data_IF_504055246699
#
_entry.id   IF_504055246699
#
_cell.length_a   1.000
_cell.length_b   1.000
_cell.length_c   1.000
_cell.angle_alpha   90.00
_cell.angle_beta   90.00
_cell.angle_gamma   90.00
#
_symmetry.space_group_name_H-M   'P 1'
#
loop_
_entity.id
_entity.type
_entity.pdbx_description
1 polymer ?
#
# COMPACT_ATOMS: atom_id res chain seq x y z
N UNK A 1 5.94 -20.38 15.34
CA UNK A 1 6.46 -19.08 15.69
C UNK A 1 5.57 -18.09 15.51
N UNK A 2 5.74 -16.80 16.29
CA UNK A 2 4.98 -16.19 16.57
C UNK A 2 5.54 -15.28 14.91
N UNK A 3 4.17 -14.66 14.66
CA UNK A 3 4.77 -13.80 13.40
C UNK A 3 5.21 -12.36 13.92
N UNK A 4 6.11 -11.95 13.23
CA UNK A 4 6.64 -10.37 13.57
C UNK A 4 5.82 -9.34 13.24
N UNK A 5 5.40 -8.80 14.40
CA UNK A 5 4.83 -7.75 14.06
C UNK A 5 5.02 -6.71 13.98
N UNK A 6 4.76 -5.67 12.45
CA UNK A 6 5.65 -5.06 12.09
C UNK A 6 4.87 -3.51 12.58
N UNK A 7 3.07 -3.19 12.84
CA UNK A 7 2.95 -2.08 13.83
C UNK A 7 1.92 -2.77 14.35
N UNK A 8 1.30 -1.76 15.42
CA UNK A 8 0.06 -2.16 16.08
C UNK A 8 -0.87 -1.39 16.62
N UNK A 9 -1.95 -1.21 16.22
CA UNK A 9 -2.87 -0.61 16.59
C UNK A 9 -4.05 -0.77 17.87
N UNK A 10 -4.75 -0.37 18.37
CA UNK A 10 -6.06 -0.98 19.04
C UNK A 10 -6.93 -1.60 17.91
N UNK A 11 -7.12 -1.77 16.80
CA UNK A 11 -7.86 -2.74 15.93
C UNK A 11 -7.09 -3.45 15.08
N UNK A 12 -6.02 -3.16 15.05
CA UNK A 12 -4.96 -3.75 14.52
C UNK A 12 -3.98 -4.17 14.29
N UNK A 13 -3.34 -5.11 13.79
CA UNK A 13 -1.61 -5.16 13.82
C UNK A 13 -1.36 -5.39 12.28
N UNK A 14 -0.57 -4.97 11.31
CA UNK A 14 0.52 -5.72 10.20
C UNK A 14 1.78 -6.61 10.69
N UNK A 15 1.78 -7.35 9.41
CA UNK A 15 2.63 -8.58 10.09
C UNK A 15 3.04 -8.78 8.64
N UNK A 16 4.68 -9.58 8.15
CA UNK A 16 4.68 -9.78 6.93
C UNK A 16 3.81 -10.39 6.51
N UNK A 17 3.71 -10.53 5.22
CA UNK A 17 2.99 -11.44 3.95
C UNK A 17 3.26 -13.37 4.05
N UNK A 18 2.24 -13.98 4.64
CA UNK A 18 2.75 -15.62 4.96
C UNK A 18 2.10 -16.37 3.75
N UNK A 19 2.37 -17.55 3.12
CA UNK A 19 1.87 -18.69 2.74
C UNK A 19 -0.38 -18.45 2.96
N UNK A 20 -0.41 -18.35 4.24
CA UNK A 20 -1.69 -18.30 4.09
C UNK A 20 -3.15 -17.48 4.20
N UNK A 21 -1.82 -16.39 3.72
CA UNK A 21 -3.00 -15.15 3.14
C UNK A 21 -2.92 -15.30 1.40
N UNK A 22 -2.90 -16.71 1.25
CA UNK A 22 -3.42 -16.62 -0.19
C UNK A 22 -4.66 -16.50 -0.86
N UNK A 23 -5.30 -17.11 0.40
CA UNK A 23 -7.08 -16.68 0.05
C UNK A 23 -7.43 -15.12 -0.30
N UNK A 24 -6.72 -14.26 0.57
CA UNK A 24 -6.83 -12.49 0.30
C UNK A 24 -6.69 -12.11 -0.63
N UNK A 25 -5.27 -12.82 -1.50
CA UNK A 25 -4.18 -12.11 -2.59
C UNK A 25 -4.82 -12.88 -3.79
N UNK A 26 -5.77 -14.21 -3.65
CA UNK A 26 -6.37 -14.69 -5.00
C UNK A 26 -7.12 -13.59 -5.39
N UNK A 27 -8.13 -13.19 -4.40
CA UNK A 27 -9.00 -12.13 -4.74
C UNK A 27 -8.66 -11.03 -4.96
N UNK A 28 -7.72 -10.27 -3.94
CA UNK A 28 -7.06 -9.27 -4.51
C UNK A 28 -6.59 -8.83 -5.92
N UNK A 29 -5.51 -10.22 -6.27
CA UNK A 29 -5.06 -10.12 -7.66
C UNK A 29 -5.91 -10.17 -8.85
N UNK A 30 -6.92 -10.84 -9.07
CA UNK A 30 -7.73 -10.42 -9.71
C UNK A 30 -8.81 -9.47 -9.80
N UNK A 31 -8.69 -8.96 -8.79
CA UNK A 31 -9.76 -7.68 -8.83
C UNK A 31 -9.48 -6.92 -9.99
N UNK A 32 -10.69 -6.62 -10.56
CA UNK A 32 -10.05 -5.74 -12.16
C UNK A 32 -10.41 -4.38 -12.18
N UNK A 33 -11.27 -4.08 -10.96
CA UNK A 33 -11.69 -2.89 -10.86
C UNK A 33 -10.69 -2.11 -10.35
N UNK A 34 -10.24 -2.81 -8.91
CA UNK A 34 -9.25 -2.21 -7.53
C UNK A 34 -7.67 -2.09 -9.00
N UNK A 35 -7.23 -2.63 -9.82
CA UNK A 35 -6.33 -2.81 -10.39
C UNK A 35 -6.60 -1.72 -11.97
N UNK A 36 -7.53 -1.54 -12.25
CA UNK A 36 -8.12 0.08 -12.98
C UNK A 36 -7.72 1.13 -12.15
N UNK A 37 -7.98 0.86 -10.47
CA UNK A 37 -8.00 2.19 -9.46
C UNK A 37 -6.36 2.07 -9.40
N UNK A 38 -5.85 1.43 -9.45
CA UNK A 38 -4.04 1.23 -8.89
C UNK A 38 -3.24 1.36 -10.14
N UNK A 39 -3.48 1.51 -11.42
CA UNK A 39 -2.78 1.47 -12.65
C UNK A 39 -2.04 0.47 -12.88
N UNK A 40 -2.54 -0.79 -12.35
CA UNK A 40 -1.51 -2.02 -12.67
C UNK A 40 -2.58 -2.61 -13.62
N UNK A 41 -1.59 -3.51 -14.50
CA UNK A 41 -1.81 -4.49 -15.19
C UNK A 41 -2.78 -5.67 -14.48
N UNK A 42 -4.44 -5.99 -14.95
CA UNK A 42 -5.08 -7.42 -14.27
C UNK A 42 -4.03 -8.71 -13.94
N UNK A 43 -4.23 -9.47 -13.31
CA UNK A 43 -3.89 -10.93 -13.32
C UNK A 43 -5.32 -11.61 -14.21
N UNK A 44 -4.87 -12.19 -15.03
CA UNK A 44 -6.17 -13.03 -16.31
C UNK A 44 -6.26 -14.43 -15.26
N UNK A 45 -5.64 -15.10 -15.26
CA UNK A 45 -6.02 -16.46 -14.78
C UNK A 45 -4.90 -16.38 -13.43
N UNK A 46 -5.41 -17.29 -12.48
CA UNK A 46 -4.88 -17.98 -11.31
C UNK A 46 -4.07 -17.95 -10.95
N UNK A 47 -2.93 -18.88 -12.17
CA UNK A 47 -1.12 -18.89 -12.50
C UNK A 47 -0.63 -17.48 -12.23
N UNK A 48 -1.32 -16.53 -12.85
CA UNK A 48 -0.70 -15.21 -12.86
C UNK A 48 -0.83 -14.41 -11.48
N UNK A 49 -2.08 -15.12 -10.88
CA UNK A 49 -2.16 -14.15 -9.47
C UNK A 49 -1.04 -14.39 -8.63
N UNK A 50 -0.86 -16.15 -8.60
CA UNK A 50 0.13 -16.81 -8.03
C UNK A 50 1.21 -16.38 -7.43
N UNK A 51 1.74 -15.73 -9.35
CA UNK A 51 3.15 -15.45 -9.77
C UNK A 51 3.16 -14.03 -8.52
N UNK A 52 2.03 -13.24 -8.84
CA UNK A 52 2.02 -11.96 -8.17
C UNK A 52 1.84 -11.98 -6.36
N UNK A 53 1.53 -13.05 -5.84
CA UNK A 53 1.94 -13.28 -4.57
C UNK A 53 2.98 -13.48 -4.21
N UNK A 54 3.55 -14.62 -5.07
CA UNK A 54 5.09 -14.90 -4.65
C UNK A 54 6.28 -14.04 -4.72
N UNK A 55 5.54 -12.53 -5.26
CA UNK A 55 6.39 -11.50 -4.92
C UNK A 55 5.88 -11.12 -3.53
N UNK A 56 5.02 -10.83 -2.83
CA UNK A 56 4.44 -9.95 -1.58
C UNK A 56 5.37 -11.42 -0.34
N UNK A 57 5.12 -12.58 -0.78
CA UNK A 57 5.90 -13.03 0.36
C UNK A 57 7.52 -13.15 0.20
N UNK A 58 8.03 -12.62 -1.02
CA UNK A 58 9.65 -12.53 -0.52
C UNK A 58 9.57 -11.90 0.42
N UNK A 59 10.60 -12.17 1.39
CA UNK A 59 10.83 -11.71 2.62
C UNK A 59 12.24 -10.38 2.32
N UNK A 60 12.82 -10.26 1.34
CA UNK A 60 13.34 -9.20 0.82
C UNK A 60 12.41 -7.81 0.59
N UNK A 61 11.26 -7.94 0.62
CA UNK A 61 9.99 -6.81 0.29
C UNK A 61 9.38 -7.19 1.74
N UNK A 62 8.94 -5.36 1.80
CA UNK A 62 8.48 -5.13 2.93
C UNK A 62 6.64 -4.80 2.67
N UNK A 63 6.68 -5.53 2.42
CA UNK A 63 4.97 -6.24 2.21
C UNK A 63 4.45 -6.80 3.38
N UNK A 64 2.86 -6.03 3.66
CA UNK A 64 2.39 -6.43 5.17
C UNK A 64 1.30 -6.84 4.99
N UNK A 65 0.13 -7.53 5.11
CA UNK A 65 -1.13 -7.44 5.48
C UNK A 65 -1.45 -6.63 6.68
N UNK A 66 -2.92 -6.13 6.75
CA UNK A 66 -3.63 -5.56 7.77
C UNK A 66 -4.32 -6.27 8.03
N UNK A 67 -4.44 -6.62 9.57
CA UNK A 67 -5.05 -7.79 10.62
C UNK A 67 -6.20 -6.95 11.32
N UNK A 68 -7.41 -7.60 11.42
CA UNK A 68 -8.47 -7.29 12.50
C UNK A 68 -8.20 -7.81 13.74
N UNK A 69 -7.94 -7.54 14.67
CA UNK A 69 -7.48 -7.78 15.66
C UNK A 69 -8.56 -8.85 16.59
N UNK A 70 -9.88 -8.22 16.26
CA UNK A 70 -11.02 -8.67 16.39
C UNK A 70 -11.60 -10.03 16.04
N UNK A 71 -11.20 -10.44 14.64
CA UNK A 71 -11.88 -11.35 13.90
C UNK A 71 -10.65 -12.23 13.58
N UNK A 72 -8.97 -11.69 13.32
CA UNK A 72 -8.21 -12.46 12.74
C UNK A 72 -7.91 -12.40 10.93
N UNK A 73 -9.17 -11.74 10.72
CA UNK A 73 -9.47 -11.30 9.00
C UNK A 73 -8.31 -10.55 8.29
N UNK A 74 -7.63 -10.89 7.15
CA UNK A 74 -6.60 -10.06 6.27
C UNK A 74 -7.80 -9.28 5.65
N UNK A 75 -7.75 -7.51 5.92
CA UNK A 75 -8.75 -6.88 5.76
C UNK A 75 -7.62 -5.67 4.53
N UNK A 76 -6.23 -5.52 4.13
CA UNK A 76 -6.23 -4.83 3.24
C UNK A 76 -4.24 -5.69 3.19
N UNK A 77 -3.72 -4.78 2.79
CA UNK A 77 -2.47 -5.06 2.17
C UNK A 77 -1.55 -3.39 2.16
N UNK A 78 -0.04 -3.49 2.73
CA UNK A 78 0.62 -2.39 2.48
C UNK A 78 2.04 -2.71 2.03
N UNK A 79 2.60 -1.99 0.91
CA UNK A 79 4.10 -2.42 0.92
C UNK A 79 4.30 -0.89 1.30
N UNK A 80 6.07 -0.70 1.85
CA UNK A 80 7.03 0.61 2.25
C UNK A 80 8.23 0.18 0.89
N UNK A 81 8.36 0.55 0.79
CA UNK A 81 9.44 0.87 -0.38
C UNK A 81 10.42 2.17 0.24
N UNK A 82 11.92 1.64 0.62
CA UNK A 82 13.03 2.47 1.05
C UNK A 82 13.49 3.47 -0.31
N UNK A 83 12.63 3.80 -1.02
CA UNK A 83 12.82 4.65 -2.45
C UNK A 83 11.75 5.31 -2.89
N UNK A 84 11.91 6.45 -3.35
CA UNK A 84 10.71 7.25 -4.27
C UNK A 84 10.76 7.75 -5.70
N UNK A 85 10.01 7.46 -6.72
CA UNK A 85 10.05 7.76 -7.96
C UNK A 85 11.01 9.28 -8.41
N UNK A 86 11.94 8.60 -8.99
CA UNK A 86 13.23 10.03 -9.54
C UNK A 86 12.48 11.25 -9.70
N UNK A 87 11.45 11.21 -10.13
CA UNK A 87 10.26 12.23 -10.51
C UNK A 87 9.66 13.22 -9.56
N UNK A 88 10.00 12.32 -8.38
CA UNK A 88 9.39 12.96 -6.70
C UNK A 88 11.04 13.39 -6.07
N UNK A 89 11.69 12.74 -6.35
CA UNK A 89 13.46 13.00 -5.14
C UNK A 89 13.33 14.36 -5.94
N UNK A 90 13.28 14.24 -7.47
CA UNK A 90 13.63 15.93 -8.07
C UNK A 90 13.06 17.06 -7.92
N UNK A 91 11.60 16.97 -6.68
CA UNK A 91 11.26 18.10 -6.47
C UNK A 91 11.82 19.35 -5.33
N UNK A 92 11.79 19.93 -5.77
CA UNK A 92 12.58 21.35 -4.96
C UNK A 92 12.28 20.95 -3.14
N UNK A 93 10.73 20.98 -3.17
CA UNK A 93 10.69 20.73 -1.47
C UNK A 93 11.42 19.50 -1.04
N UNK A 94 11.35 18.74 -1.68
CA UNK A 94 12.17 17.33 -1.30
C UNK A 94 13.66 16.67 -1.44
N UNK A 95 14.36 17.49 -2.73
CA UNK A 95 15.78 17.65 -3.04
C UNK A 95 16.35 17.20 -2.21
N UNK A 96 17.26 15.85 -1.94
CA UNK A 96 18.38 15.65 -1.07
C UNK A 96 17.71 15.23 0.18
N UNK A 97 16.67 14.89 0.15
CA UNK A 97 15.95 14.46 1.65
C UNK A 97 15.82 12.61 1.40
N UNK A 98 15.76 12.68 2.69
CA UNK A 98 15.91 10.65 2.79
C UNK A 98 14.19 10.79 2.46
N UNK A 99 13.50 10.05 1.47
CA UNK A 99 12.15 9.44 1.03
C UNK A 99 11.68 7.96 1.32
N UNK A 100 10.45 8.12 1.77
CA UNK A 100 10.27 6.25 1.70
C UNK A 100 9.18 6.27 0.85
N UNK A 101 8.31 5.72 0.38
CA UNK A 101 7.40 5.37 -0.75
C UNK A 101 6.34 4.47 0.32
N UNK A 102 4.78 4.37 -0.15
CA UNK A 102 3.69 3.92 0.52
C UNK A 102 2.81 3.11 -0.60
N UNK A 103 2.23 1.97 -0.90
CA UNK A 103 1.33 1.19 -1.85
C UNK A 103 0.35 0.89 -0.94
N UNK A 104 -0.51 0.68 -1.10
CA UNK A 104 -2.17 0.25 0.14
C UNK A 104 -2.81 -0.05 -1.20
N UNK A 105 -3.87 -1.04 -0.66
CA UNK A 105 -5.06 -1.48 -0.76
C UNK A 105 -6.05 -2.16 0.25
N UNK A 106 -7.58 -1.70 -0.12
CA UNK A 106 -8.15 -2.23 1.12
C UNK A 106 -9.68 -3.54 0.70
N UNK A 107 -9.27 -4.46 0.77
CA UNK A 107 -10.72 -5.58 0.01
C UNK A 107 -11.99 -4.96 0.32
N UNK A 108 -12.94 -5.19 -0.31
CA UNK A 108 -14.15 -4.29 -0.86
C UNK A 108 -15.02 -4.40 0.57
N UNK A 109 -15.08 -5.89 0.95
CA UNK A 109 -15.94 -5.87 2.47
C UNK A 109 -15.79 -4.46 3.27
N UNK A 110 -14.35 -4.16 3.56
CA UNK A 110 -13.21 -3.38 4.62
C UNK A 110 -13.49 -1.90 4.28
N UNK A 111 -13.91 -1.58 3.28
CA UNK A 111 -13.85 -0.16 2.83
C UNK A 111 -14.27 0.28 3.50
N UNK A 112 -14.56 1.80 3.75
CA UNK A 112 -15.04 3.24 4.38
C UNK A 112 -15.07 2.90 5.75
N UNK A 113 -14.44 1.78 6.71
CA UNK A 113 -14.52 1.79 8.43
C UNK A 113 -13.40 2.27 8.84
N UNK A 114 -12.69 3.02 8.62
CA UNK A 114 -11.54 3.88 8.56
C UNK A 114 -10.20 3.14 9.29
N UNK A 115 -10.47 1.82 8.79
CA UNK A 115 -9.20 0.73 8.85
C UNK A 115 -8.04 1.10 8.44
N UNK A 116 -7.90 1.34 6.58
CA UNK A 116 -6.96 2.29 6.33
C UNK A 116 -6.32 2.86 6.85
N UNK A 117 -7.01 4.36 7.08
CA UNK A 117 -6.81 5.68 7.72
C UNK A 117 -5.84 5.57 9.30
N UNK A 118 -6.16 4.45 9.71
CA UNK A 118 -5.40 4.06 11.44
C UNK A 118 -4.38 2.94 11.04
N UNK A 119 -4.63 2.12 10.00
CA UNK A 119 -2.93 1.46 9.53
C UNK A 119 -2.14 2.51 9.17
N UNK A 120 -2.42 3.39 8.09
CA UNK A 120 -1.46 4.54 7.78
C UNK A 120 -0.80 5.16 8.26
N UNK A 121 -1.59 5.82 9.57
CA UNK A 121 -1.08 6.41 10.42
C UNK A 121 -0.07 6.13 11.36
N UNK A 122 -0.29 4.56 11.56
CA UNK A 122 0.58 4.23 12.37
C UNK A 122 2.08 3.91 12.18
N UNK A 123 1.80 3.56 10.27
CA UNK A 123 3.37 3.05 9.50
C UNK A 123 3.60 4.59 9.40
N UNK A 124 3.22 5.27 9.41
CA UNK A 124 3.69 6.75 8.67
C UNK A 124 4.17 7.51 10.10
N UNK A 125 3.56 7.10 11.34
CA UNK A 125 4.76 7.49 12.66
C UNK A 125 5.88 6.53 12.84
N UNK A 126 5.99 5.58 12.49
CA UNK A 126 6.81 4.42 12.05
C UNK A 126 7.78 4.59 11.53
N UNK A 127 7.67 5.09 10.31
CA UNK A 127 8.38 6.18 9.44
C UNK A 127 9.59 7.20 9.84
N UNK A 128 8.64 8.01 10.12
CA UNK A 128 9.10 9.23 10.72
C UNK A 128 10.33 8.95 12.15
N UNK A 129 9.07 8.23 13.05
CA UNK A 129 9.98 8.05 14.54
C UNK A 129 11.33 7.12 14.37
N UNK A 130 11.37 6.05 14.21
CA UNK A 130 11.95 4.65 14.09
C UNK A 130 12.61 4.82 12.84
N UNK A 131 12.86 5.09 11.65
CA UNK A 131 12.98 4.78 10.54
C UNK A 131 13.84 6.51 9.85
N UNK A 132 13.60 7.46 10.80
CA UNK A 132 14.42 8.70 10.72
C UNK A 132 13.84 9.24 8.67
N UNK A 133 12.66 8.93 8.27
CA UNK A 133 11.92 9.36 6.97
C UNK A 133 12.41 10.86 7.47
N UNK A 134 12.63 11.25 6.46
CA UNK A 134 12.38 12.92 5.97
C UNK A 134 11.00 13.41 5.65
N UNK A 135 10.45 12.70 4.38
CA UNK A 135 9.57 12.86 4.00
C UNK A 135 8.80 11.33 3.30
N UNK A 136 7.69 10.96 3.41
CA UNK A 136 6.80 9.83 2.70
C UNK A 136 6.01 10.36 1.70
N UNK A 137 6.01 9.53 0.63
CA UNK A 137 5.81 9.79 -0.74
C UNK A 137 4.33 8.83 -0.95
N UNK A 138 3.39 8.72 -1.61
CA UNK A 138 1.85 8.11 -1.90
C UNK A 138 1.27 8.79 -3.10
N UNK A 139 1.14 7.96 -4.16
CA UNK A 139 0.08 8.22 -5.36
C UNK A 139 -1.03 7.68 -5.39
N UNK A 140 -1.71 8.04 -6.22
CA UNK A 140 -3.12 7.51 -6.66
C UNK A 140 -3.29 8.12 -7.93
N UNK A 141 -4.31 7.54 -9.07
CA UNK A 141 -4.66 7.87 -10.04
C UNK A 141 -5.84 8.88 -9.65
N UNK A 142 -5.50 10.20 -10.36
CA UNK A 142 -6.72 11.18 -10.16
C UNK A 142 -8.34 10.86 -10.38
N UNK A 143 -8.11 9.99 -10.69
CA UNK A 143 -10.07 9.34 -10.55
C UNK A 143 -10.25 9.14 -9.74
N UNK A 144 -9.21 8.55 -8.74
CA UNK A 144 -9.44 7.80 -7.39
C UNK A 144 -9.87 8.15 -6.09
N UNK A 145 -11.42 9.23 -6.20
CA UNK A 145 -11.42 10.20 -5.41
C UNK A 145 -11.76 9.76 -4.02
N UNK A 146 -11.51 8.31 -3.34
CA UNK A 146 -11.42 7.47 -1.86
C UNK A 146 -10.26 8.03 -1.45
N UNK A 147 -9.11 7.33 -2.61
CA UNK A 147 -7.51 7.74 -2.34
C UNK A 147 -7.25 9.00 -2.28
N UNK A 148 -7.73 9.81 -2.94
CA UNK A 148 -7.16 11.05 -2.85
C UNK A 148 -7.46 11.75 -1.40
N UNK A 149 -8.84 11.78 -1.17
CA UNK A 149 -9.53 12.21 0.01
C UNK A 149 -8.50 11.58 1.26
N UNK A 150 -8.34 9.93 1.51
CA UNK A 150 -7.75 9.66 1.87
C UNK A 150 -6.49 10.27 2.31
N UNK A 151 -5.22 10.69 1.31
CA UNK A 151 -4.08 11.32 1.42
C UNK A 151 -4.53 12.58 1.83
N UNK A 152 -4.75 13.42 1.46
CA UNK A 152 -5.38 14.64 2.51
C UNK A 152 -5.68 14.53 4.06
N UNK A 153 -6.52 13.56 4.21
CA UNK A 153 -7.05 13.15 5.52
C UNK A 153 -5.63 13.02 6.00
N UNK A 154 -4.64 12.47 6.12
CA UNK A 154 -3.42 12.02 6.30
C UNK A 154 -2.48 13.21 6.54
N UNK A 155 -3.17 14.15 6.11
CA UNK A 155 -1.53 15.30 5.60
C UNK A 155 -0.86 15.49 4.52
N UNK A 156 -1.23 14.53 3.60
CA UNK A 156 -0.32 14.68 2.19
C UNK A 156 -0.82 15.78 1.40
N UNK A 157 0.31 16.48 0.65
CA UNK A 157 -0.07 17.73 -0.31
C UNK A 157 0.66 17.31 -1.91
N UNK A 158 -0.39 17.51 -2.75
CA UNK A 158 -0.04 17.18 -3.95
C UNK A 158 1.12 17.63 -4.66
N UNK A 159 2.63 17.08 -4.68
CA UNK A 159 3.93 18.04 -5.41
C UNK A 159 3.89 17.77 -6.71
N UNK A 160 3.02 16.44 -7.40
CA UNK A 160 3.64 16.22 -8.69
C UNK A 160 2.37 15.63 -9.30
N UNK A 161 2.21 15.86 -10.31
CA UNK A 161 0.42 15.00 -11.39
C UNK A 161 1.41 14.76 -12.44
N UNK A 162 1.86 13.17 -12.87
CA UNK A 162 2.11 12.91 -14.23
C UNK A 162 0.85 12.25 -14.70
N UNK A 163 1.32 11.43 -16.37
CA UNK A 163 0.54 11.03 -17.11
C UNK A 163 1.04 9.80 -16.74
N UNK A 164 0.40 8.81 -16.60
CA UNK A 164 0.55 7.57 -17.35
C UNK A 164 0.38 6.87 -18.76
N UNK A 165 0.47 6.73 -19.77
CA UNK A 165 0.08 5.37 -20.44
C UNK A 165 -0.19 4.08 -19.78
N UNK A 166 -1.14 3.66 -19.71
CA UNK A 166 -1.38 2.15 -19.42
C UNK A 166 -2.05 1.34 -20.27
N UNK A 167 -1.09 0.44 -20.90
CA UNK A 167 -1.16 -0.38 -22.22
C UNK A 167 -2.35 0.41 -22.93
N UNK A 168 -1.06 1.19 -23.18
CA UNK A 168 -1.44 2.24 -24.84
C UNK A 168 -2.68 2.83 -24.72
N UNK A 169 -3.65 3.09 -23.53
CA UNK A 169 -4.45 4.12 -23.19
C UNK A 169 -3.61 5.14 -22.68
N UNK A 170 -4.17 6.44 -22.73
CA UNK A 170 -3.73 7.68 -22.35
C UNK A 170 -4.93 8.04 -21.07
#
# INVERSE_FOLDING_TARGET
EKAMIFVETNRLFLRKVEEGDWPYFRVHLTDREKDRMMLRSPCITEEDARLGFDWFLNKEERAYVIVLKETGDVTGNLTVYNNVPESVAAQKSVKGKCGKSLSFAMAAPWRRKGIMHEALNAVIEHLFNAENADYINSGCAAYNLPSMALHEKLGFSSILTERFSFNGQD
#
